data_IF_189110486042
#
_entry.id   IF_189110486042
#
_cell.length_a   1.000
_cell.length_b   1.000
_cell.length_c   1.000
_cell.angle_alpha   90.00
_cell.angle_beta   90.00
_cell.angle_gamma   90.00
#
_symmetry.space_group_name_H-M   'P 1'
#
loop_
_entity.id
_entity.type
_entity.pdbx_description
1 polymer ?
#
# COMPACT_ATOMS: atom_id res chain seq x y z
N UNK A 1 -29.82 18.99 -6.98
CA UNK A 1 -29.31 18.39 -8.50
C UNK A 1 -27.79 18.65 -8.57
N UNK A 2 -27.25 20.10 -8.51
CA UNK A 2 -25.69 20.40 -8.76
C UNK A 2 -24.88 19.87 -7.79
N UNK A 3 -25.42 18.99 -6.64
CA UNK A 3 -24.17 18.42 -5.84
C UNK A 3 -24.16 17.28 -6.14
N UNK A 4 -24.48 16.29 -7.01
CA UNK A 4 -24.44 14.93 -7.25
C UNK A 4 -23.14 15.33 -8.44
N UNK A 5 -23.53 16.28 -9.35
CA UNK A 5 -22.54 16.61 -10.22
C UNK A 5 -20.85 16.62 -9.49
N UNK A 6 -20.86 17.33 -8.78
CA UNK A 6 -19.65 17.59 -7.94
C UNK A 6 -19.04 16.08 -7.42
N UNK A 7 -20.18 15.52 -6.87
CA UNK A 7 -19.82 14.31 -5.85
C UNK A 7 -19.24 13.31 -6.33
N UNK A 8 -19.89 13.15 -7.68
CA UNK A 8 -19.54 11.92 -8.90
C UNK A 8 -18.13 12.72 -9.44
N UNK A 9 -17.55 13.95 -9.84
CA UNK A 9 -16.39 14.20 -10.44
C UNK A 9 -15.57 13.75 -8.76
N UNK A 10 -15.88 14.10 -7.91
CA UNK A 10 -15.04 14.44 -6.94
C UNK A 10 -14.54 12.49 -6.54
N UNK A 11 -15.68 11.78 -6.56
CA UNK A 11 -15.16 10.39 -6.24
C UNK A 11 -14.41 9.97 -7.27
N UNK A 12 -14.80 10.36 -8.95
CA UNK A 12 -14.24 9.67 -9.71
C UNK A 12 -12.44 10.26 -9.76
N UNK A 13 -12.47 10.88 -9.42
CA UNK A 13 -10.32 11.46 -9.01
C UNK A 13 -10.59 10.58 -7.83
N UNK A 14 -11.09 10.56 -6.66
CA UNK A 14 -10.53 9.45 -5.80
C UNK A 14 -10.51 8.20 -6.02
N UNK A 15 -11.36 7.76 -7.01
CA UNK A 15 -11.17 6.23 -7.63
C UNK A 15 -9.95 6.28 -8.23
N UNK A 16 -9.59 7.23 -9.23
CA UNK A 16 -8.59 7.09 -10.26
C UNK A 16 -7.15 7.29 -9.59
N UNK A 17 -7.50 8.01 -8.61
CA UNK A 17 -6.26 8.85 -7.60
C UNK A 17 -5.26 7.05 -6.87
N UNK A 18 -7.06 6.09 -6.25
CA UNK A 18 -6.68 5.10 -5.00
C UNK A 18 -5.96 4.02 -6.24
N UNK A 19 -6.41 4.16 -8.02
CA UNK A 19 -6.17 3.00 -8.76
C UNK A 19 -4.62 3.38 -9.12
N UNK A 20 -4.15 4.52 -9.47
CA UNK A 20 -2.96 4.92 -9.54
C UNK A 20 -2.15 4.68 -8.40
N UNK A 21 -2.82 4.74 -7.24
CA UNK A 21 -1.46 4.85 -5.64
C UNK A 21 -1.08 3.09 -5.88
N UNK A 22 -2.46 2.26 -6.06
CA UNK A 22 -2.60 0.82 -5.70
C UNK A 22 -1.47 0.11 -7.36
N UNK A 23 -1.85 0.63 -8.34
CA UNK A 23 -0.85 0.59 -9.27
C UNK A 23 0.32 1.24 -9.44
N UNK A 24 0.84 1.83 -8.60
CA UNK A 24 2.40 2.03 -8.42
C UNK A 24 3.11 1.55 -7.47
N UNK A 25 1.71 1.11 -6.01
CA UNK A 25 2.32 0.35 -5.01
C UNK A 25 2.91 -1.02 -5.56
N UNK A 26 1.95 -1.49 -6.42
CA UNK A 26 2.24 -2.99 -7.31
C UNK A 26 3.61 -3.38 -8.03
N UNK A 27 3.83 -2.23 -8.76
CA UNK A 27 5.02 -2.22 -9.86
C UNK A 27 5.70 -1.91 -9.11
N UNK A 28 6.32 -0.96 -7.95
CA UNK A 28 7.16 -0.36 -7.28
C UNK A 28 7.93 -1.88 -6.77
N UNK A 29 7.41 -2.83 -6.32
CA UNK A 29 7.68 -3.89 -5.54
C UNK A 29 7.74 -3.47 -4.34
N UNK A 30 6.50 -3.34 -3.69
CA UNK A 30 6.65 -2.92 -2.21
C UNK A 30 6.69 -4.25 -1.55
N UNK A 31 5.94 -5.25 -2.42
CA UNK A 31 5.95 -6.73 -1.60
C UNK A 31 6.75 -7.52 -1.51
N UNK A 32 7.83 -6.95 -2.60
CA UNK A 32 9.21 -8.18 -2.92
C UNK A 32 9.72 -8.55 -1.76
N UNK A 33 10.00 -7.05 -1.19
CA UNK A 33 10.77 -7.97 0.85
C UNK A 33 10.04 -8.29 1.96
N UNK A 34 8.52 -9.04 1.52
CA UNK A 34 8.06 -9.56 2.76
C UNK A 34 8.52 -10.69 2.96
N UNK A 35 9.27 -11.24 2.69
CA UNK A 35 9.78 -12.71 2.98
C UNK A 35 11.25 -11.67 4.31
N UNK A 36 12.10 -11.13 3.74
CA UNK A 36 12.75 -10.36 4.82
C UNK A 36 11.99 -9.70 6.00
N UNK A 37 11.07 -9.47 5.97
CA UNK A 37 10.48 -8.99 7.07
C UNK A 37 9.81 -9.84 7.88
N UNK A 38 9.35 -11.11 7.50
CA UNK A 38 8.34 -12.37 7.94
C UNK A 38 10.42 -12.93 8.55
N UNK A 39 11.32 -12.96 8.04
CA UNK A 39 12.28 -14.12 9.18
C UNK A 39 12.92 -12.99 10.19
N UNK A 40 13.00 -11.57 9.65
CA UNK A 40 13.17 -10.87 11.05
C UNK A 40 12.85 -11.20 12.56
N UNK A 41 11.60 -11.20 12.05
CA UNK A 41 10.68 -11.71 13.63
C UNK A 41 10.71 -13.10 14.50
N UNK A 42 11.68 -14.04 13.19
CA UNK A 42 11.98 -15.59 13.87
C UNK A 42 13.91 -15.14 14.35
N UNK A 43 14.47 -14.31 13.57
CA UNK A 43 15.77 -14.16 14.00
C UNK A 43 15.37 -13.37 14.95
N UNK A 44 15.08 -12.62 15.76
CA UNK A 44 14.74 -11.20 16.71
C UNK A 44 15.62 -12.07 17.99
N UNK A 45 15.17 -13.26 18.49
CA UNK A 45 15.38 -14.16 19.41
C UNK A 45 16.65 -14.80 19.62
N UNK A 46 17.65 -14.95 18.39
CA UNK A 46 18.65 -15.32 18.33
C UNK A 46 20.33 -14.43 18.72
N UNK A 47 19.48 -13.45 18.59
CA UNK A 47 20.79 -11.99 18.98
C UNK A 47 20.78 -11.56 20.31
N UNK A 48 20.32 -12.30 21.81
CA UNK A 48 20.80 -11.99 22.64
C UNK A 48 21.10 -12.78 23.73
N UNK A 49 21.81 -13.57 22.92
CA UNK A 49 23.24 -14.24 24.39
C UNK A 49 24.46 -14.04 23.31
N UNK A 50 25.83 -13.31 24.56
CA UNK A 50 26.79 -13.22 24.74
C UNK A 50 27.38 -12.75 26.20
#
# INVERSE_FOLDING_TARGET
MESLFLLLSISFLFVVGIGIALFWAVFSGQFDDTEENGQSILKDNDSHHK
#
